data_IF_777747698700
#
_entry.id   IF_777747698700
#
_cell.length_a   1.000
_cell.length_b   1.000
_cell.length_c   1.000
_cell.angle_alpha   90.00
_cell.angle_beta   90.00
_cell.angle_gamma   90.00
#
_symmetry.space_group_name_H-M   'P 1'
#
loop_
_entity.id
_entity.type
_entity.pdbx_description
1 polymer ?
#
# COMPACT_ATOMS: atom_id res chain seq x y z
N UNK A 1 -18.99 53.74 3.08
CA UNK A 1 -19.49 52.18 3.45
C UNK A 1 -18.55 51.35 3.34
N UNK A 2 -18.71 50.79 4.42
CA UNK A 2 -17.22 49.70 4.86
C UNK A 2 -17.36 48.58 4.03
N UNK A 3 -15.79 48.35 3.00
CA UNK A 3 -15.59 47.38 3.08
C UNK A 3 -15.06 46.23 3.54
N UNK A 4 -16.36 44.85 3.09
CA UNK A 4 -16.07 43.96 3.72
C UNK A 4 -14.29 43.17 3.69
N UNK A 5 -13.92 42.60 4.72
CA UNK A 5 -12.88 42.29 4.99
C UNK A 5 -13.48 40.60 3.79
N UNK A 6 -12.33 40.21 3.25
CA UNK A 6 -12.27 39.41 2.32
C UNK A 6 -11.63 38.18 2.74
N UNK A 7 -12.83 37.21 3.65
CA UNK A 7 -12.55 36.24 4.03
C UNK A 7 -12.28 35.08 2.97
N UNK A 8 -10.96 34.75 3.04
CA UNK A 8 -10.37 33.74 2.39
C UNK A 8 -10.38 32.38 2.93
N UNK A 9 -11.46 31.34 2.28
CA UNK A 9 -10.92 30.43 3.19
C UNK A 9 -9.89 29.66 2.04
N UNK A 10 -8.76 29.34 3.56
CA UNK A 10 -7.46 28.97 3.26
C UNK A 10 -7.68 27.59 2.98
N UNK A 11 -8.06 26.71 2.05
CA UNK A 11 -8.26 25.23 1.60
C UNK A 11 -6.63 25.13 1.71
N UNK A 12 -6.55 24.48 3.17
CA UNK A 12 -4.93 24.02 3.20
C UNK A 12 -5.15 22.77 2.11
N UNK A 13 -4.26 22.91 1.39
CA UNK A 13 -3.92 21.80 0.24
C UNK A 13 -2.86 20.81 1.39
N UNK A 14 -3.45 19.81 1.74
CA UNK A 14 -3.25 18.88 2.92
C UNK A 14 -1.99 18.69 2.21
N UNK A 15 -0.59 18.87 2.59
CA UNK A 15 0.20 17.97 2.14
C UNK A 15 -0.23 16.62 3.25
N UNK A 16 -0.73 15.47 2.33
CA UNK A 16 -0.93 14.21 2.97
C UNK A 16 0.60 13.66 3.62
N UNK A 17 0.99 13.95 4.61
CA UNK A 17 1.84 13.18 5.59
C UNK A 17 1.77 11.72 5.31
N UNK A 18 2.45 10.83 4.31
CA UNK A 18 2.01 9.43 3.96
C UNK A 18 2.35 8.44 4.91
N UNK A 19 2.91 8.72 5.96
CA UNK A 19 2.79 8.37 7.29
C UNK A 19 1.54 8.68 7.85
N UNK A 20 0.58 9.72 8.39
CA UNK A 20 -0.39 9.80 8.82
C UNK A 20 -1.29 8.54 8.84
N UNK A 21 -1.31 8.18 9.94
CA UNK A 21 -2.25 7.02 10.26
C UNK A 21 -3.93 8.09 10.24
N UNK A 22 -4.62 6.93 9.04
CA UNK A 22 -5.87 6.87 8.43
C UNK A 22 -7.14 7.02 9.44
N UNK A 23 -7.89 7.36 9.89
CA UNK A 23 -9.12 7.67 10.35
C UNK A 23 -9.89 6.53 10.95
N UNK A 24 -9.69 5.98 10.15
CA UNK A 24 -10.23 4.25 9.86
C UNK A 24 -8.87 3.02 10.62
N UNK A 25 -7.83 3.14 10.70
CA UNK A 25 -6.95 2.23 11.42
C UNK A 25 -7.38 1.67 12.67
N UNK A 26 -7.83 1.77 13.07
CA UNK A 26 -8.33 0.97 14.50
C UNK A 26 -9.80 0.27 14.09
N UNK A 27 -10.08 -0.18 12.49
CA UNK A 27 -11.01 -0.73 12.53
C UNK A 27 -11.33 -0.53 10.94
N UNK A 28 -11.69 -1.83 10.21
CA UNK A 28 -12.02 -2.17 8.96
C UNK A 28 -13.73 -1.35 8.97
N UNK A 29 -14.01 -0.23 7.81
CA UNK A 29 -15.26 0.56 8.36
C UNK A 29 -16.50 -0.97 7.26
N UNK A 30 -17.39 -0.66 7.39
CA UNK A 30 -19.01 -1.47 6.95
C UNK A 30 -18.50 -1.38 5.17
N UNK A 31 -17.60 -0.25 4.75
CA UNK A 31 -18.05 0.15 3.46
C UNK A 31 -16.49 -1.04 2.72
N UNK A 32 -15.51 -1.61 4.02
CA UNK A 32 -14.64 -2.47 3.20
C UNK A 32 -14.89 -4.07 3.02
N UNK A 33 -14.54 -4.47 1.79
CA UNK A 33 -14.83 -5.78 1.48
C UNK A 33 -14.37 -6.72 2.13
N UNK A 34 -14.59 -7.82 2.45
CA UNK A 34 -14.19 -9.02 3.21
C UNK A 34 -14.07 -10.06 2.84
N UNK A 35 -13.17 -10.45 2.60
CA UNK A 35 -12.80 -12.32 2.27
C UNK A 35 -12.81 -13.60 3.04
N UNK A 36 -13.23 -14.55 2.53
CA UNK A 36 -13.17 -15.52 3.69
C UNK A 36 -12.12 -15.59 4.62
N UNK A 37 -10.65 -15.21 4.46
CA UNK A 37 -10.00 -15.33 5.67
C UNK A 37 -9.87 -14.36 6.39
N UNK A 38 -10.60 -13.30 6.47
CA UNK A 38 -10.71 -12.45 7.07
C UNK A 38 -9.82 -11.09 6.88
N UNK A 39 -9.14 -11.36 5.98
CA UNK A 39 -8.69 -10.17 5.30
C UNK A 39 -9.54 -9.00 4.92
N UNK A 40 -9.69 -7.70 5.35
CA UNK A 40 -10.53 -6.44 5.12
C UNK A 40 -9.89 -5.66 3.93
N UNK A 41 -10.18 -4.71 2.61
CA UNK A 41 -9.60 -3.98 2.14
C UNK A 41 -10.74 -3.07 2.01
N UNK A 42 -9.69 -2.09 1.55
CA UNK A 42 -10.47 -0.87 0.54
C UNK A 42 -9.71 -0.12 -0.78
N UNK A 43 -10.60 -0.10 -1.72
CA UNK A 43 -10.09 0.92 -2.79
C UNK A 43 -10.01 2.11 -2.40
N UNK A 44 -8.28 2.71 -2.14
CA UNK A 44 -8.29 4.17 -2.16
C UNK A 44 -8.17 4.54 -3.45
N UNK A 45 -7.33 4.36 -4.62
CA UNK A 45 -7.09 4.79 -6.02
C UNK A 45 -7.00 3.09 -6.52
N UNK A 46 -8.14 3.41 -7.89
CA UNK A 46 -7.99 2.69 -8.85
C UNK A 46 -6.88 3.08 -10.06
N UNK A 47 -5.99 1.96 -10.46
CA UNK A 47 -4.82 2.24 -11.36
C UNK A 47 -5.57 1.84 -12.76
N UNK A 48 -4.69 1.61 -13.85
CA UNK A 48 -5.13 1.73 -15.13
C UNK A 48 -5.91 -0.05 -15.15
N UNK A 49 -5.93 -0.78 -13.97
CA UNK A 49 -6.96 -2.22 -14.55
C UNK A 49 -5.61 -3.02 -14.89
N UNK A 50 -6.47 -4.36 -15.79
CA UNK A 50 -5.46 -5.35 -16.30
C UNK A 50 -4.81 -6.58 -15.09
N UNK A 51 -3.66 -6.80 -15.90
CA UNK A 51 -3.19 -7.77 -15.19
C UNK A 51 -2.67 -7.78 -13.75
N UNK A 52 -2.58 -9.34 -13.05
CA UNK A 52 -2.40 -8.94 -11.31
C UNK A 52 -1.06 -9.96 -10.98
N UNK A 53 -0.57 -9.77 -9.79
CA UNK A 53 0.64 -10.52 -9.88
C UNK A 53 0.19 -11.76 -9.67
N UNK A 54 1.12 -13.07 -9.91
CA UNK A 54 0.82 -14.07 -9.54
C UNK A 54 1.43 -14.36 -8.47
N UNK A 55 1.17 -15.55 -7.66
CA UNK A 55 1.52 -16.13 -6.46
C UNK A 55 3.03 -16.24 -6.37
N UNK A 56 4.01 -16.36 -7.31
CA UNK A 56 5.29 -16.43 -7.13
C UNK A 56 5.76 -14.93 -7.55
N UNK A 57 5.55 -14.72 -8.25
CA UNK A 57 5.75 -12.98 -8.52
C UNK A 57 6.63 -12.21 -7.30
N UNK A 58 7.64 -11.56 -7.89
CA UNK A 58 8.11 -10.34 -7.21
C UNK A 58 6.83 -9.30 -7.18
N UNK A 59 7.05 -8.77 -6.48
CA UNK A 59 6.16 -7.14 -6.32
C UNK A 59 6.58 -5.70 -6.18
N UNK A 60 6.47 -4.70 -6.77
CA UNK A 60 7.31 -3.13 -6.20
C UNK A 60 6.30 -2.66 -5.81
N UNK A 61 6.31 -2.41 -4.81
CA UNK A 61 5.35 -1.37 -4.23
C UNK A 61 5.81 0.12 -3.48
N UNK A 62 5.20 0.75 -3.08
CA UNK A 62 4.68 1.96 -1.84
C UNK A 62 3.98 1.31 -1.08
N UNK A 63 3.89 0.98 0.64
CA UNK A 63 3.38 0.70 1.47
C UNK A 63 3.73 1.41 2.63
N UNK A 64 2.79 1.71 3.59
CA UNK A 64 3.12 2.25 5.27
C UNK A 64 2.68 1.18 5.27
N UNK A 65 2.62 1.22 7.16
CA UNK A 65 1.85 -0.07 7.99
C UNK A 65 1.75 0.33 9.26
N UNK A 66 0.31 0.34 9.49
CA UNK A 66 0.67 1.35 10.97
C UNK A 66 -0.06 -0.16 12.10
N UNK A 67 0.06 0.16 13.72
CA UNK A 67 -0.37 -0.37 14.20
C UNK A 67 -2.45 -0.06 14.14
N UNK A 68 -3.35 -0.76 14.83
CA UNK A 68 -4.39 -0.17 15.24
C UNK A 68 -4.58 1.05 16.30
N UNK A 69 -3.56 1.66 16.73
CA UNK A 69 -3.53 2.62 17.57
C UNK A 69 -2.76 3.70 16.90
N UNK A 70 -2.81 3.85 15.62
CA UNK A 70 -2.25 4.50 14.45
C UNK A 70 -0.54 4.74 14.71
N UNK A 71 0.06 3.87 14.94
CA UNK A 71 1.90 3.92 15.33
C UNK A 71 1.90 3.70 13.74
N UNK A 72 2.79 4.11 12.98
CA UNK A 72 3.51 3.84 12.04
C UNK A 72 4.77 2.67 12.66
N UNK A 73 4.79 1.61 12.54
CA UNK A 73 5.79 0.32 12.28
C UNK A 73 6.87 1.04 11.41
N UNK A 74 5.96 0.90 10.20
CA UNK A 74 7.10 0.41 8.92
C UNK A 74 6.55 1.24 7.70
N UNK A 75 7.17 2.15 6.91
CA UNK A 75 6.68 2.61 5.66
C UNK A 75 8.58 2.83 4.57
N UNK A 76 8.08 2.66 3.59
CA UNK A 76 9.08 2.39 2.51
C UNK A 76 8.79 3.92 2.26
N UNK A 77 7.22 4.48 2.44
CA UNK A 77 6.84 5.97 1.93
C UNK A 77 8.04 6.71 2.55
N UNK A 78 8.14 6.93 3.66
CA UNK A 78 9.02 7.52 4.75
C UNK A 78 10.79 7.63 4.04
N UNK A 79 11.15 6.09 3.69
CA UNK A 79 12.30 6.07 3.07
C UNK A 79 12.71 6.69 1.78
N UNK A 80 11.70 6.67 0.82
CA UNK A 80 11.71 7.27 -0.33
C UNK A 80 12.18 7.20 -1.29
N UNK A 81 12.13 5.53 -1.10
CA UNK A 81 12.18 4.64 -2.11
C UNK A 81 11.17 3.38 -2.34
N UNK A 82 10.83 2.90 -3.61
CA UNK A 82 9.83 1.73 -3.61
C UNK A 82 10.68 0.31 -3.41
N UNK A 83 9.84 -0.62 -2.67
CA UNK A 83 9.98 -1.77 -2.05
C UNK A 83 9.70 -2.89 -2.86
N UNK A 84 11.11 -3.71 -3.06
CA UNK A 84 10.92 -4.73 -3.97
C UNK A 84 10.48 -6.25 -3.22
N UNK A 85 10.01 -6.47 -3.31
CA UNK A 85 9.72 -7.92 -2.15
C UNK A 85 9.11 -9.52 -3.44
N UNK A 86 9.54 -10.48 -2.76
CA UNK A 86 9.35 -11.79 -3.59
C UNK A 86 7.81 -12.34 -2.84
N UNK A 87 6.69 -11.90 -3.23
CA UNK A 87 5.02 -12.37 -2.69
C UNK A 87 5.38 -13.40 -1.97
N UNK A 88 5.86 -14.92 -2.24
CA UNK A 88 5.41 -15.97 -1.21
C UNK A 88 6.17 -15.38 0.24
N UNK A 89 7.42 -14.89 0.05
CA UNK A 89 7.91 -14.33 1.49
C UNK A 89 7.20 -12.76 2.28
N UNK A 90 6.50 -12.73 2.19
CA UNK A 90 5.21 -12.01 2.62
C UNK A 90 4.68 -12.23 3.89
N UNK A 91 3.45 -11.80 4.49
CA UNK A 91 2.63 -12.46 5.13
C UNK A 91 1.62 -12.24 4.05
N UNK A 92 0.88 -13.72 4.91
CA UNK A 92 -0.55 -14.39 4.29
C UNK A 92 -1.00 -13.26 3.61
N UNK A 93 -2.31 -12.10 4.10
CA UNK A 93 -2.69 -11.33 3.99
C UNK A 93 -2.29 -10.52 3.13
N UNK A 94 -0.65 -9.97 2.76
CA UNK A 94 -0.45 -9.55 1.28
C UNK A 94 -0.24 -10.43 0.20
N UNK A 95 -0.10 -12.02 0.51
CA UNK A 95 -0.09 -12.83 -0.34
C UNK A 95 -1.50 -12.73 -1.27
N UNK A 96 -2.56 -13.06 -0.21
CA UNK A 96 -3.82 -13.07 -0.47
C UNK A 96 -3.98 -11.58 -1.35
N UNK A 97 -4.14 -10.52 -0.11
CA UNK A 97 -4.47 -9.07 -0.83
C UNK A 97 -4.00 -8.50 -2.10
N UNK A 98 -2.43 -8.61 -2.42
CA UNK A 98 -2.21 -7.89 -3.30
C UNK A 98 -2.09 -8.28 -4.80
N UNK A 99 -2.42 -9.74 -4.73
CA UNK A 99 -3.06 -10.75 -6.11
C UNK A 99 -4.29 -9.85 -6.29
N UNK A 100 -5.10 -9.38 -5.25
CA UNK A 100 -6.68 -8.43 -6.18
C UNK A 100 -6.45 -7.59 -6.62
N UNK A 101 -4.79 -6.91 -6.81
CA UNK A 101 -4.63 -5.34 -6.77
C UNK A 101 -3.94 -5.54 -8.53
N UNK A 102 -4.36 -4.32 -9.40
CA UNK A 102 -3.53 -4.20 -10.52
C UNK A 102 -2.61 -2.51 -10.78
N UNK A 103 -1.54 -3.31 -11.77
CA UNK A 103 -0.76 -1.83 -11.64
C UNK A 103 -1.06 -0.57 -11.69
N UNK A 104 -0.61 0.48 -10.28
CA UNK A 104 -1.20 2.10 -10.06
C UNK A 104 -2.05 1.99 -9.08
N UNK A 105 -3.14 0.64 -8.81
CA UNK A 105 -3.73 0.44 -7.69
C UNK A 105 -3.39 1.27 -6.72
N UNK A 106 -4.11 1.81 -4.99
CA UNK A 106 -4.00 2.46 -4.11
C UNK A 106 -4.65 1.25 -3.08
N UNK A 107 -4.16 0.49 -2.19
CA UNK A 107 -5.51 -0.49 -1.61
C UNK A 107 -5.37 -0.04 0.00
N UNK A 108 -5.95 0.00 0.74
CA UNK A 108 -5.71 -0.02 2.23
C UNK A 108 -6.17 -1.62 2.80
N UNK A 109 -5.42 -2.00 3.27
CA UNK A 109 -6.02 -3.24 4.00
C UNK A 109 -5.84 -3.54 5.61
N UNK A 110 -6.83 -3.91 5.98
CA UNK A 110 -6.66 -4.29 7.19
C UNK A 110 -6.52 -5.74 7.72
N UNK A 111 -5.45 -6.22 8.17
CA UNK A 111 -5.13 -7.48 8.06
C UNK A 111 -5.12 -8.04 9.37
N UNK A 112 -5.49 -9.23 9.90
CA UNK A 112 -6.17 -10.18 11.05
C UNK A 112 -4.67 -10.47 11.50
N UNK A 113 -4.16 -10.14 12.81
CA UNK A 113 -3.25 -11.20 12.91
C UNK A 113 -2.82 -12.64 13.06
N UNK A 114 -3.28 -13.26 12.67
CA UNK A 114 -3.29 -14.63 12.18
C UNK A 114 -2.74 -14.57 10.56
N UNK A 115 -3.33 -13.63 10.04
CA UNK A 115 -2.97 -13.17 8.31
C UNK A 115 -1.76 -12.78 8.35
N UNK A 116 -1.02 -12.14 9.81
CA UNK A 116 0.24 -11.18 9.90
C UNK A 116 1.27 -11.77 10.51
N UNK A 117 1.82 -11.22 11.31
CA UNK A 117 2.98 -12.00 12.28
C UNK A 117 2.40 -12.40 13.71
N UNK A 118 1.22 -12.97 13.91
CA UNK A 118 0.84 -13.54 14.93
C UNK A 118 1.36 -15.14 15.30
N UNK A 119 1.35 -15.65 13.79
CA UNK A 119 1.08 -17.18 13.84
C UNK A 119 3.19 -17.07 13.29
N UNK A 120 3.60 -16.42 12.54
CA UNK A 120 4.93 -16.65 11.72
C UNK A 120 5.62 -15.63 12.06
N UNK A 121 5.97 -14.52 12.62
CA UNK A 121 6.63 -13.86 12.98
C UNK A 121 8.23 -13.23 13.18
N UNK A 122 8.85 -12.21 13.05
CA UNK A 122 10.11 -12.40 14.34
C UNK A 122 9.84 -12.00 15.48
N UNK A 123 11.07 -12.34 16.71
CA UNK A 123 10.73 -11.37 17.59
C UNK A 123 10.11 -10.21 17.66
N UNK A 124 9.73 -9.38 18.74
CA UNK A 124 9.33 -7.83 18.34
C UNK A 124 8.33 -7.55 17.24
N UNK A 125 7.59 -8.37 16.48
CA UNK A 125 6.92 -7.96 14.80
C UNK A 125 5.48 -7.24 15.49
N UNK A 126 5.09 -6.53 15.36
CA UNK A 126 3.58 -6.18 16.05
C UNK A 126 2.77 -7.39 16.30
N UNK A 127 1.37 -7.04 17.22
CA UNK A 127 0.68 -8.47 17.16
C UNK A 127 -0.63 -7.79 16.83
N UNK A 128 -1.14 -8.53 16.59
CA UNK A 128 -3.07 -8.51 16.69
C UNK A 128 -3.19 -7.52 15.13
N UNK A 129 -4.39 -7.12 14.75
CA UNK A 129 -4.28 -6.69 13.71
C UNK A 129 -3.35 -5.39 12.86
N UNK A 130 -3.27 -5.21 11.65
CA UNK A 130 -2.43 -4.36 11.10
C UNK A 130 -3.43 -3.66 10.24
N UNK A 131 -2.81 -2.65 10.10
CA UNK A 131 -3.35 -1.45 8.89
C UNK A 131 -2.14 -1.22 7.85
N UNK A 132 -2.52 -1.93 6.56
CA UNK A 132 -1.68 -0.81 5.50
C UNK A 132 -2.23 -0.18 4.41
N UNK A 133 -1.64 0.55 3.60
CA UNK A 133 -1.78 1.38 2.53
C UNK A 133 -0.66 0.75 1.74
N UNK A 134 -1.31 0.22 0.27
CA UNK A 134 0.16 -0.57 -0.37
C UNK A 134 -0.58 0.07 -1.50
N UNK A 135 0.67 0.87 -2.52
CA UNK A 135 0.78 1.23 -3.79
C UNK A 135 1.15 0.32 -4.79
N UNK A 136 0.38 -0.76 -5.43
CA UNK A 136 1.27 -1.11 -6.72
C UNK A 136 2.35 -0.50 -8.14
N UNK A 137 3.17 -0.58 -8.32
CA UNK A 137 4.14 -0.48 -9.35
C UNK A 137 4.19 -1.05 -10.20
N UNK A 138 4.62 -2.48 -9.72
CA UNK A 138 4.71 -3.51 -10.78
C UNK A 138 5.01 -5.19 -9.88
N UNK A 139 4.78 -5.89 -11.18
CA UNK A 139 4.56 -7.08 -10.92
C UNK A 139 5.37 -8.20 -11.63
N UNK A 140 6.13 -9.24 -11.37
CA UNK A 140 6.56 -9.98 -12.62
C UNK A 140 6.84 -11.15 -12.18
N UNK A 141 7.69 -12.17 -12.60
CA UNK A 141 8.82 -13.46 -12.47
C UNK A 141 9.46 -12.40 -11.74
N UNK A 142 10.40 -13.31 -10.87
CA UNK A 142 11.58 -13.05 -9.70
C UNK A 142 12.34 -12.66 -10.26
N UNK A 143 12.57 -11.52 -10.32
CA UNK A 143 14.06 -11.12 -11.54
C UNK A 143 14.85 -12.34 -11.43
N UNK A 144 16.25 -12.87 -12.55
CA UNK A 144 17.37 -13.23 -12.14
C UNK A 144 17.68 -12.92 -11.91
N UNK A 145 18.50 -12.79 -10.19
CA UNK A 145 19.84 -12.57 -9.74
C UNK A 145 20.96 -12.04 -10.91
N UNK A 146 20.99 -10.88 -11.50
CA UNK A 146 21.75 -10.69 -12.38
C UNK A 146 21.87 -9.41 -13.00
N UNK A 147 22.85 -8.57 -12.78
CA UNK A 147 22.90 -7.41 -13.33
C UNK A 147 21.61 -6.20 -13.18
N UNK A 148 21.80 -5.89 -11.35
CA UNK A 148 21.86 -4.14 -11.44
C UNK A 148 20.62 -3.04 -12.58
N UNK A 149 19.31 -3.40 -12.96
CA UNK A 149 18.70 -2.26 -13.47
C UNK A 149 17.23 -2.41 -12.92
N UNK A 150 16.98 -1.46 -11.56
CA UNK A 150 16.36 -1.43 -11.43
C UNK A 150 15.15 -1.13 -12.67
N UNK A 151 13.93 -1.77 -12.68
CA UNK A 151 12.86 -1.42 -13.54
C UNK A 151 12.31 -0.36 -13.33
N UNK A 152 12.73 0.72 -13.74
CA UNK A 152 11.93 2.38 -13.26
C UNK A 152 11.24 2.42 -14.58
N UNK A 153 9.74 1.75 -14.91
CA UNK A 153 9.23 1.75 -15.77
C UNK A 153 8.61 2.94 -16.27
N UNK A 154 8.68 4.02 -17.37
CA UNK A 154 8.56 4.52 -17.71
C UNK A 154 9.21 6.23 -17.79
N UNK A 155 10.02 6.52 -18.41
CA UNK A 155 10.12 8.09 -18.64
C UNK A 155 9.84 8.16 -20.34
N UNK A 156 9.34 8.18 -20.74
CA UNK A 156 9.03 9.19 -22.14
C UNK A 156 9.10 8.60 -23.51
N UNK A 157 7.00 8.11 -23.40
CA UNK A 157 7.06 8.39 -25.09
C UNK A 157 7.57 9.87 -26.09
N UNK A 158 8.11 9.52 -26.57
CA UNK A 158 8.51 10.51 -27.75
C UNK A 158 7.76 10.17 -28.76
N UNK A 159 6.82 10.99 -29.61
CA UNK A 159 6.40 10.98 -30.89
C UNK A 159 7.18 10.82 -31.72
N UNK A 160 6.77 9.83 -33.27
CA UNK A 160 7.27 9.60 -34.26
C UNK A 160 6.90 10.51 -35.22
N UNK A 161 8.01 11.22 -35.78
CA UNK A 161 8.11 11.92 -36.98
C UNK A 161 9.53 11.72 -37.52
#
# INVERSE_FOLDING_TARGET
MPDLPHVYEVTVLREVDPTRAPDDVAAPPATATRTASGLAYRVLKRGKGGARPAPSDAIVIHYTGWTTDGVVFDSSVARGARATFPLPALIAGWQEGVQLMSRGDTFRFWIPGPLAYDNEGPPGAPRGMLVFDVTLYGFGPALPTGDGRVVADDAQVLPED
#
